data_IF_701947520932
#
_entry.id   IF_701947520932
#
_cell.length_a   1.000
_cell.length_b   1.000
_cell.length_c   1.000
_cell.angle_alpha   90.00
_cell.angle_beta   90.00
_cell.angle_gamma   90.00
#
_symmetry.space_group_name_H-M   'P 1'
#
loop_
_entity.id
_entity.type
_entity.pdbx_description
1 polymer ?
#
# COMPACT_ATOMS: atom_id res chain seq x y z
N UNK A 1 -10.37 -2.41 14.84
CA UNK A 1 -11.35 -2.73 13.65
C UNK A 1 -12.00 -4.08 14.14
N UNK A 2 -10.88 -4.97 14.01
CA UNK A 2 -11.68 -6.54 14.05
C UNK A 2 -12.28 -6.89 15.45
N UNK A 3 -12.07 -6.15 16.51
CA UNK A 3 -12.79 -6.28 17.85
C UNK A 3 -13.74 -5.42 18.16
N UNK A 4 -13.91 -4.31 17.71
CA UNK A 4 -15.03 -3.34 17.51
C UNK A 4 -16.30 -4.09 16.52
N UNK A 5 -15.80 -4.46 15.51
CA UNK A 5 -17.00 -4.68 14.75
C UNK A 5 -17.41 -6.06 15.36
N UNK A 6 -16.83 -6.59 16.67
CA UNK A 6 -17.30 -7.79 17.32
C UNK A 6 -16.48 -9.38 17.47
N UNK A 7 -15.38 -9.49 16.62
CA UNK A 7 -14.72 -10.17 16.52
C UNK A 7 -13.72 -10.74 17.60
N UNK A 8 -13.32 -11.61 17.52
CA UNK A 8 -12.02 -12.14 18.61
C UNK A 8 -10.98 -11.21 18.02
N UNK A 9 -9.92 -11.24 18.81
CA UNK A 9 -8.48 -10.96 18.46
C UNK A 9 -7.86 -11.91 17.74
N UNK A 10 -8.19 -13.11 18.09
CA UNK A 10 -7.17 -13.99 16.96
C UNK A 10 -7.75 -13.87 15.83
N UNK A 11 -8.92 -13.89 15.73
CA UNK A 11 -9.37 -13.27 14.13
C UNK A 11 -8.82 -12.18 13.41
N UNK A 12 -8.26 -10.98 14.60
CA UNK A 12 -7.35 -10.04 13.71
C UNK A 12 -5.98 -10.31 13.28
N UNK A 13 -5.48 -11.36 14.36
CA UNK A 13 -4.05 -12.08 14.31
C UNK A 13 -4.23 -12.65 13.00
N UNK A 14 -5.04 -13.78 12.56
CA UNK A 14 -5.29 -14.33 11.72
C UNK A 14 -5.05 -13.77 9.98
N UNK A 15 -6.05 -12.58 9.82
CA UNK A 15 -6.30 -11.53 8.83
C UNK A 15 -4.62 -10.68 8.82
N UNK A 16 -4.23 -10.48 10.05
CA UNK A 16 -2.94 -10.16 9.62
C UNK A 16 -1.96 -11.18 9.05
N UNK A 17 -1.91 -12.30 9.42
CA UNK A 17 -1.42 -13.43 8.93
C UNK A 17 -1.46 -13.33 7.39
N UNK A 18 -2.71 -13.55 7.00
CA UNK A 18 -2.87 -13.76 5.61
C UNK A 18 -2.71 -12.57 4.81
N UNK A 19 -2.69 -11.35 5.21
CA UNK A 19 -1.86 -10.30 4.76
C UNK A 19 -0.79 -10.66 4.09
N UNK A 20 0.25 -10.85 4.97
CA UNK A 20 1.60 -10.90 5.17
C UNK A 20 1.61 -12.40 4.12
N UNK A 21 0.99 -13.46 4.12
CA UNK A 21 0.98 -14.29 3.14
C UNK A 21 1.30 -14.08 2.02
N UNK A 22 -0.24 -13.14 1.01
CA UNK A 22 -0.55 -12.70 0.63
C UNK A 22 0.33 -11.31 -0.30
N UNK A 23 0.92 -10.69 0.77
CA UNK A 23 1.86 -10.01 0.31
C UNK A 23 3.88 -10.65 -0.06
N UNK A 24 3.67 -11.91 0.19
CA UNK A 24 5.07 -12.83 -0.49
C UNK A 24 4.47 -12.97 -1.43
N UNK A 25 3.23 -13.82 -1.42
CA UNK A 25 2.99 -14.27 -3.26
C UNK A 25 3.08 -13.03 -3.81
N UNK A 26 2.49 -11.93 -3.87
CA UNK A 26 2.26 -10.60 -4.75
C UNK A 26 3.66 -10.52 -4.84
N UNK A 27 5.00 -9.92 -4.01
CA UNK A 27 5.78 -9.94 -4.61
C UNK A 27 6.87 -10.79 -5.81
N UNK A 28 6.15 -11.98 -5.64
CA UNK A 28 6.80 -13.14 -6.89
C UNK A 28 5.71 -12.90 -8.18
N UNK A 29 4.00 -13.13 -7.52
CA UNK A 29 3.74 -12.97 -8.96
C UNK A 29 3.86 -11.72 -9.81
N UNK A 30 3.69 -10.30 -9.26
CA UNK A 30 3.46 -9.04 -9.59
C UNK A 30 4.60 -8.65 -9.90
N UNK A 31 5.88 -9.30 -9.32
CA UNK A 31 7.12 -8.77 -9.73
C UNK A 31 7.52 -9.77 -11.20
N UNK A 32 7.34 -10.83 -11.22
CA UNK A 32 7.02 -11.66 -12.47
C UNK A 32 5.88 -11.26 -13.62
N UNK A 33 5.12 -10.52 -13.25
CA UNK A 33 4.39 -9.84 -14.23
C UNK A 33 4.93 -8.03 -14.37
N UNK A 34 5.74 -7.80 -13.97
CA UNK A 34 6.82 -6.48 -13.88
C UNK A 34 7.68 -6.93 -14.74
N UNK A 35 8.08 -8.11 -14.75
CA UNK A 35 9.60 -8.34 -15.67
C UNK A 35 8.71 -7.74 -17.24
N UNK A 36 7.33 -8.42 -17.54
CA UNK A 36 7.08 -8.49 -18.75
C UNK A 36 5.87 -7.11 -19.48
N UNK A 37 5.33 -6.19 -18.50
CA UNK A 37 4.30 -5.59 -19.11
C UNK A 37 5.10 -4.27 -18.56
N UNK A 38 6.66 -4.20 -17.75
CA UNK A 38 7.25 -3.17 -17.59
C UNK A 38 6.90 -2.95 -16.07
N UNK A 39 8.05 -2.89 -15.55
CA UNK A 39 7.88 -2.02 -13.59
C UNK A 39 7.36 -1.00 -13.55
N UNK A 40 7.70 0.34 -14.27
CA UNK A 40 6.94 1.45 -14.33
C UNK A 40 5.37 0.99 -14.26
N UNK A 41 4.66 0.88 -15.23
CA UNK A 41 3.68 0.19 -15.47
C UNK A 41 2.77 -0.69 -14.42
N UNK A 42 3.57 -1.54 -13.92
CA UNK A 42 3.13 -2.23 -12.68
C UNK A 42 3.05 -1.96 -11.45
N UNK A 43 4.07 -1.19 -11.11
CA UNK A 43 3.91 0.03 -10.44
C UNK A 43 2.64 1.19 -10.12
N UNK A 44 2.41 1.70 -10.83
CA UNK A 44 1.16 2.39 -11.08
C UNK A 44 -0.09 1.56 -10.69
N UNK A 45 0.07 0.32 -11.60
CA UNK A 45 -1.47 -0.72 -11.39
C UNK A 45 -1.42 -1.19 -9.73
N UNK A 46 -0.50 -1.29 -9.27
CA UNK A 46 -0.05 -2.13 -7.69
C UNK A 46 -0.98 -0.53 -6.84
N UNK A 47 -0.19 0.22 -7.35
CA UNK A 47 -0.50 1.96 -6.11
C UNK A 47 -2.48 1.80 -6.65
N UNK A 48 -2.81 2.43 -7.67
CA UNK A 48 -4.62 2.29 -7.83
C UNK A 48 -4.86 1.02 -7.37
N UNK A 49 -4.35 -0.21 -7.57
CA UNK A 49 -5.36 -0.96 -7.11
C UNK A 49 -5.18 -1.16 -5.07
N UNK A 50 -4.21 -0.80 -4.71
CA UNK A 50 -4.01 -0.18 -3.48
C UNK A 50 -5.45 0.82 -2.69
N UNK A 51 -5.26 2.10 -3.41
CA UNK A 51 -6.10 3.06 -3.67
C UNK A 51 -7.60 2.60 -3.82
N UNK A 52 -7.94 1.76 -4.45
CA UNK A 52 -8.96 1.54 -4.75
C UNK A 52 -9.75 0.57 -3.58
N UNK A 53 -8.49 -0.28 -2.81
CA UNK A 53 -8.84 -1.35 -1.74
C UNK A 53 -9.21 -0.46 -0.94
N UNK A 54 -8.00 0.34 -0.47
CA UNK A 54 -8.08 1.16 0.53
C UNK A 54 -9.55 2.01 0.80
N UNK A 55 -9.74 2.81 -0.06
CA UNK A 55 -10.80 4.08 -0.10
C UNK A 55 -12.25 3.37 -0.67
N UNK A 56 -12.18 1.67 -1.32
CA UNK A 56 -13.53 1.41 -1.99
C UNK A 56 -14.21 0.51 -1.39
N UNK A 57 -13.40 -0.63 -1.16
CA UNK A 57 -13.25 -2.02 -0.61
C UNK A 57 -13.11 -1.59 1.60
N UNK A 58 -12.21 -0.90 1.53
CA UNK A 58 -12.14 -1.22 3.05
C UNK A 58 -13.49 -0.78 4.30
N UNK A 59 -14.21 0.37 3.90
CA UNK A 59 -15.23 1.21 4.46
C UNK A 59 -16.44 0.25 4.46
N UNK A 60 -16.84 -0.47 3.48
CA UNK A 60 -18.09 -1.61 2.82
C UNK A 60 -17.82 -2.90 3.84
N UNK A 61 -16.51 -3.28 4.68
CA UNK A 61 -16.79 -4.68 4.91
C UNK A 61 -16.81 -4.81 6.41
N UNK A 62 -18.16 -5.17 6.48
CA UNK A 62 -18.59 -4.96 8.10
C UNK A 62 -18.94 -6.31 8.48
N UNK A 63 -18.32 -7.40 7.54
CA UNK A 63 -18.05 -8.78 7.75
C UNK A 63 -16.47 -9.29 7.72
N UNK A 64 -16.31 -10.41 8.26
CA UNK A 64 -14.79 -11.29 8.33
C UNK A 64 -14.46 -11.65 6.95
N UNK A 65 -15.83 -12.44 6.17
CA UNK A 65 -15.13 -12.90 4.74
C UNK A 65 -14.79 -11.75 4.02
N UNK A 66 -15.14 -10.43 3.84
CA UNK A 66 -14.69 -9.04 3.14
C UNK A 66 -13.77 -8.91 3.94
N UNK A 67 -13.31 -8.74 4.87
CA UNK A 67 -11.92 -8.29 5.78
C UNK A 67 -10.84 -9.22 5.12
N UNK A 68 -11.12 -10.70 4.89
CA UNK A 68 -10.26 -11.37 4.22
C UNK A 68 -9.91 -10.81 2.92
N UNK A 69 -11.01 -11.30 2.12
CA UNK A 69 -10.89 -10.50 0.80
C UNK A 69 -10.09 -9.12 0.60
N UNK A 70 -10.50 -8.12 1.33
CA UNK A 70 -9.79 -6.74 1.49
C UNK A 70 -7.96 -6.86 2.00
N UNK A 71 -7.63 -7.90 2.81
CA UNK A 71 -6.48 -8.07 2.97
C UNK A 71 -5.48 -9.23 2.14
N UNK A 72 -5.98 -9.58 1.77
CA UNK A 72 -5.49 -10.56 -0.12
C UNK A 72 -5.37 -9.35 -0.70
N UNK A 73 -6.19 -8.26 -1.01
CA UNK A 73 -6.11 -7.90 -2.52
C UNK A 73 -4.88 -6.15 -2.34
N UNK A 74 -5.33 -6.17 -0.79
CA UNK A 74 -4.08 -5.19 -0.35
C UNK A 74 -3.15 -5.93 0.00
N UNK A 75 -2.59 -7.21 0.15
CA UNK A 75 -1.45 -7.74 0.72
C UNK A 75 -0.94 -8.03 -0.42
N UNK A 76 -1.40 -8.17 -1.52
CA UNK A 76 -0.90 -8.72 -2.69
C UNK A 76 -0.32 -7.22 -3.59
N UNK A 77 -1.33 -6.58 -4.09
CA UNK A 77 -0.55 -5.43 -3.93
C UNK A 77 0.04 -4.53 -3.85
N UNK A 78 0.57 -4.94 -2.28
CA UNK A 78 1.49 -4.22 -1.39
C UNK A 78 2.86 -5.04 -1.61
N UNK A 79 2.58 -6.51 -1.92
CA UNK A 79 3.86 -7.42 -2.46
C UNK A 79 4.50 -6.82 -3.71
N UNK A 80 3.75 -6.55 -4.25
CA UNK A 80 4.16 -6.00 -6.03
C UNK A 80 4.69 -4.45 -5.96
N UNK A 81 4.29 -3.52 -4.94
CA UNK A 81 4.68 -2.16 -4.96
C UNK A 81 6.18 -2.22 -4.63
N UNK A 82 6.13 -3.07 -3.23
CA UNK A 82 7.70 -3.17 -3.01
C UNK A 82 8.76 -4.28 -3.75
N UNK A 83 8.28 -5.35 -4.84
CA UNK A 83 9.25 -5.43 -5.33
C UNK A 83 9.41 -5.34 -6.22
N UNK A 84 8.35 -3.92 -6.90
CA UNK A 84 8.98 -2.59 -8.13
C UNK A 84 9.75 -1.69 -7.86
N UNK A 85 9.65 -0.91 -6.65
CA UNK A 85 10.01 -0.32 -6.63
C UNK A 85 11.68 -0.04 -7.13
N UNK A 86 12.69 -1.23 -6.65
CA UNK A 86 14.31 -1.13 -6.68
C UNK A 86 14.26 -0.78 -7.91
N UNK A 87 13.48 -1.64 -8.63
CA UNK A 87 13.88 -2.07 -10.41
C UNK A 87 13.31 -0.93 -11.10
N UNK A 88 12.10 0.20 -10.35
CA UNK A 88 12.17 1.53 -11.23
C UNK A 88 13.16 2.65 -11.14
N UNK A 89 13.98 2.50 -9.50
CA UNK A 89 14.66 3.35 -9.32
C UNK A 89 16.17 2.78 -9.94
N UNK A 90 16.63 1.78 -10.13
CA UNK A 90 17.79 1.30 -11.33
C UNK A 90 17.44 1.28 -12.44
N UNK A 91 15.97 1.74 -13.13
CA UNK A 91 16.12 1.94 -14.24
C UNK A 91 15.77 3.71 -14.46
N UNK A 92 15.60 4.57 -13.46
CA UNK A 92 15.63 5.78 -13.63
C UNK A 92 17.05 6.55 -13.09
N UNK A 93 17.58 5.70 -12.31
CA UNK A 93 18.86 6.73 -11.29
C UNK A 93 19.98 6.03 -12.15
N UNK A 94 20.02 4.88 -12.60
CA UNK A 94 21.03 3.87 -12.83
C UNK A 94 21.64 3.20 -11.50
N UNK A 95 22.64 2.33 -12.03
CA UNK A 95 22.99 1.44 -11.17
C UNK A 95 23.99 1.68 -10.05
N UNK A 96 24.90 2.88 -10.26
CA UNK A 96 25.50 4.06 -9.45
C UNK A 96 25.07 4.06 -8.23
N UNK A 97 23.93 4.71 -8.21
CA UNK A 97 23.01 5.67 -6.91
C UNK A 97 21.82 5.14 -6.79
N UNK A 98 21.53 3.80 -7.26
CA UNK A 98 20.23 2.64 -6.52
C UNK A 98 20.63 2.79 -4.70
N UNK A 99 21.53 2.24 -4.27
CA UNK A 99 21.67 2.57 -2.97
C UNK A 99 21.33 3.33 -2.61
N UNK A 100 22.08 4.45 -2.58
CA UNK A 100 21.29 6.04 -2.33
C UNK A 100 20.29 6.63 -2.58
N UNK A 101 19.28 6.79 -3.76
CA UNK A 101 18.14 6.55 -3.25
C UNK A 101 16.77 6.01 -2.95
N UNK A 102 17.26 4.32 -2.76
CA UNK A 102 16.81 3.74 -1.81
C UNK A 102 16.71 3.55 -0.38
N UNK A 103 18.05 4.44 0.01
CA UNK A 103 18.13 4.51 1.15
C UNK A 103 17.41 5.58 1.79
N UNK A 104 17.28 6.76 0.55
CA UNK A 104 16.33 8.04 1.06
C UNK A 104 15.01 7.50 1.09
N UNK A 105 14.70 6.38 -0.07
CA UNK A 105 12.97 6.37 -0.13
C UNK A 105 12.74 5.38 1.57
N UNK A 106 13.70 4.88 1.91
CA UNK A 106 13.08 4.34 2.97
C UNK A 106 13.16 4.98 4.01
N UNK A 107 14.22 5.68 4.47
CA UNK A 107 14.34 6.80 5.36
C UNK A 107 13.10 7.59 6.00
N UNK A 108 12.51 8.25 4.23
CA UNK A 108 11.20 8.75 4.31
C UNK A 108 10.18 8.14 4.55
N UNK A 109 10.38 6.45 4.40
CA UNK A 109 9.30 5.29 4.91
C UNK A 109 8.99 5.47 6.27
N UNK A 110 10.46 5.00 6.69
CA UNK A 110 10.76 5.47 8.20
C UNK A 110 9.93 6.48 8.92
N UNK A 111 10.35 8.00 8.80
CA UNK A 111 9.61 9.06 9.41
C UNK A 111 8.01 8.82 8.76
N UNK A 112 7.72 8.50 8.02
CA UNK A 112 5.88 8.24 7.93
C UNK A 112 5.19 7.40 8.93
N UNK A 113 6.32 6.16 9.03
CA UNK A 113 6.33 5.01 9.89
C UNK A 113 5.78 5.96 11.56
N UNK A 114 6.70 6.35 11.94
CA UNK A 114 7.20 7.21 12.96
C UNK A 114 5.67 8.54 13.32
N UNK A 115 5.83 8.95 12.56
CA UNK A 115 4.32 9.94 12.78
C UNK A 115 3.02 9.47 12.38
N UNK A 116 3.03 8.39 11.31
CA UNK A 116 1.71 7.89 11.11
C UNK A 116 1.38 7.25 11.94
N UNK A 117 1.56 6.39 13.14
CA UNK A 117 0.96 5.76 14.38
C UNK A 117 0.63 6.86 15.10
N UNK A 118 1.03 7.60 15.92
CA UNK A 118 0.35 8.96 16.97
C UNK A 118 -0.24 9.48 15.96
N UNK A 119 -0.24 9.94 15.33
CA UNK A 119 -1.19 10.76 14.01
C UNK A 119 -2.69 9.62 14.00
N UNK A 120 -2.30 8.38 13.96
CA UNK A 120 -3.74 7.77 13.12
C UNK A 120 -4.27 7.68 15.25
N UNK A 121 -3.38 7.53 15.95
CA UNK A 121 -4.07 7.27 17.26
C UNK A 121 -4.63 8.55 17.57
N UNK A 122 -3.88 9.70 17.68
CA UNK A 122 -4.66 11.03 17.60
C UNK A 122 -6.17 11.30 17.36
N UNK A 123 -6.23 10.75 15.86
CA UNK A 123 -7.44 10.95 14.79
C UNK A 123 -8.30 9.67 15.91
N UNK A 124 -7.86 8.26 16.18
CA UNK A 124 -9.25 7.49 17.30
C UNK A 124 -9.22 8.08 18.37
N UNK A 125 -8.53 8.52 19.09
CA UNK A 125 -9.03 9.46 20.21
C UNK A 125 -10.05 10.39 20.39
N UNK A 126 -9.88 11.03 19.71
CA UNK A 126 -10.33 12.59 19.08
C UNK A 126 -11.85 12.00 18.79
N UNK A 127 -11.87 10.96 18.05
CA UNK A 127 -13.39 10.35 17.68
C UNK A 127 -14.24 9.19 18.84
N UNK A 128 -13.54 9.41 20.73
CA UNK A 128 -14.61 8.81 21.40
C UNK A 128 -15.71 9.58 21.37
N UNK A 129 -16.71 9.48 22.06
CA UNK A 129 -17.27 8.12 21.96
C UNK A 129 -17.93 7.18 21.38
N UNK A 130 -18.10 7.62 20.25
CA UNK A 130 -18.29 6.71 19.01
C UNK A 130 -17.08 6.31 18.32
N UNK A 131 -16.64 5.24 18.14
CA UNK A 131 -15.81 4.73 17.57
C UNK A 131 -15.79 4.37 16.51
N UNK A 132 -15.76 5.51 15.54
CA UNK A 132 -15.84 5.34 14.17
C UNK A 132 -14.75 5.41 13.28
N UNK A 133 -14.42 4.04 13.33
CA UNK A 133 -12.82 3.81 12.52
C UNK A 133 -12.85 4.60 11.14
N UNK A 134 -13.70 5.25 10.84
CA UNK A 134 -14.18 5.42 8.95
C UNK A 134 -13.07 6.77 9.24
N UNK A 135 -12.82 7.88 10.07
CA UNK A 135 -12.10 8.81 9.83
C UNK A 135 -9.72 8.20 9.50
N UNK A 136 -10.18 7.02 10.16
CA UNK A 136 -8.48 6.69 10.34
C UNK A 136 -8.42 5.58 8.80
N UNK A 137 -9.57 5.08 7.96
CA UNK A 137 -9.62 4.91 6.81
C UNK A 137 -9.38 5.84 6.11
N UNK A 138 -10.10 6.60 6.19
CA UNK A 138 -10.10 7.87 5.35
C UNK A 138 -8.47 8.79 5.23
N UNK A 139 -7.78 8.53 6.18
CA UNK A 139 -6.78 9.01 6.66
C UNK A 139 -5.27 8.47 5.84
N UNK A 140 -5.63 7.13 6.14
CA UNK A 140 -5.00 5.88 5.59
C UNK A 140 -5.12 6.02 3.88
N UNK A 141 -6.62 5.98 3.13
CA UNK A 141 -6.92 6.55 1.63
C UNK A 141 -6.04 7.65 1.58
N UNK A 142 -5.89 8.70 1.89
CA UNK A 142 -5.72 9.98 1.48
C UNK A 142 -4.54 10.53 1.45
N UNK A 143 -3.56 9.45 2.20
CA UNK A 143 -2.42 9.55 2.42
C UNK A 143 -1.82 8.33 1.28
N UNK A 144 -2.28 7.70 0.90
CA UNK A 144 -1.90 6.31 -0.46
C UNK A 144 -2.38 7.88 -1.81
N UNK A 145 -3.52 8.41 -1.79
CA UNK A 145 -4.12 8.98 -2.74
C UNK A 145 -2.93 9.72 -3.05
N UNK A 146 -2.65 10.58 -2.17
CA UNK A 146 -1.39 11.67 -2.13
C UNK A 146 -0.21 10.86 -2.60
N UNK A 147 0.26 9.82 -2.35
CA UNK A 147 1.15 9.06 -2.89
C UNK A 147 1.44 8.69 -4.27
N UNK A 148 -0.16 8.29 -4.42
CA UNK A 148 -0.19 7.90 -5.82
C UNK A 148 -0.04 9.05 -6.87
N UNK A 149 -0.57 9.86 -6.11
CA UNK A 149 -0.64 11.18 -7.35
C UNK A 149 0.72 11.66 -7.31
N UNK A 150 1.71 11.92 -6.69
CA UNK A 150 2.69 12.17 -6.92
C UNK A 150 4.01 11.22 -7.56
N UNK A 151 3.49 9.83 -7.52
CA UNK A 151 3.69 9.19 -8.78
C UNK A 151 3.67 8.79 -10.25
N UNK A 152 2.02 9.58 -10.20
CA UNK A 152 1.73 9.92 -11.45
C UNK A 152 2.21 11.49 -11.94
N UNK A 153 2.35 12.41 -11.22
CA UNK A 153 3.06 13.65 -11.56
C UNK A 153 4.40 13.20 -12.04
N UNK A 154 5.37 12.41 -11.07
CA UNK A 154 6.68 12.08 -11.72
C UNK A 154 6.72 11.28 -12.71
N UNK A 155 5.73 10.05 -13.33
CA UNK A 155 5.80 10.02 -14.14
C UNK A 155 5.16 10.45 -15.86
N UNK A 156 4.45 11.68 -15.61
CA UNK A 156 4.18 12.57 -16.89
C UNK A 156 5.30 13.52 -16.76
N UNK A 157 6.26 14.18 -15.89
CA UNK A 157 7.08 14.86 -15.56
C UNK A 157 8.14 14.31 -16.29
N UNK A 158 8.42 13.19 -16.17
CA UNK A 158 9.69 12.30 -16.60
C UNK A 158 9.35 11.71 -17.83
N UNK A 159 8.01 11.79 -18.62
CA UNK A 159 7.70 11.51 -20.18
C UNK A 159 7.74 10.06 -19.89
N UNK A 160 7.80 9.20 -19.33
CA UNK A 160 7.35 7.67 -19.11
C UNK A 160 6.54 6.99 -19.53
N UNK A 161 6.64 7.04 -21.36
CA UNK A 161 5.62 6.15 -22.04
C UNK A 161 5.05 4.89 -21.62
N UNK A 162 4.03 4.45 -22.00
CA UNK A 162 3.32 2.81 -21.69
C UNK A 162 4.90 2.04 -22.44
N UNK A 163 5.88 1.97 -22.27
CA UNK A 163 6.42 0.93 -22.96
C UNK A 163 5.91 -0.50 -22.76
N UNK A 164 5.72 -1.61 -23.24
CA UNK A 164 6.06 -2.97 -23.07
C UNK A 164 7.28 -3.23 -23.92
N UNK A 165 8.11 -4.10 -23.00
CA UNK A 165 9.32 -4.62 -22.76
C UNK A 165 9.23 -4.90 -24.18
#
# INVERSE_FOLDING_TARGET
YVVDIGYTQENGTVILGILNVCNCVGRIILGYFGDQIGHVNMLTMTMVTMVLSVCGVWPFCTNLPALVAFSCLYGLSTGGYISTIPVVVAKLYGTEKIATVIGWLFTSSGCGLLFGAPIAGAILDATRPHLTYIPIMEYGGATLMIAAAALIVMRVNKGLKWERV
#
